data_IF_261782611041
#
_entry.id   IF_261782611041
#
_cell.length_a   1.000
_cell.length_b   1.000
_cell.length_c   1.000
_cell.angle_alpha   90.00
_cell.angle_beta   90.00
_cell.angle_gamma   90.00
#
_symmetry.space_group_name_H-M   'P 1'
#
loop_
_entity.id
_entity.type
_entity.pdbx_description
1 polymer ?
#
# COMPACT_ATOMS: atom_id res chain seq x y z
N UNK A 1 6.34 12.08 30.32
CA UNK A 1 6.01 10.47 29.73
C UNK A 1 5.87 10.74 28.64
N UNK A 2 6.57 10.23 27.73
CA UNK A 2 6.66 10.77 26.09
C UNK A 2 6.62 8.85 25.86
N UNK A 3 5.15 8.28 25.25
CA UNK A 3 5.44 6.98 25.08
C UNK A 3 5.98 7.13 23.58
N UNK A 4 7.46 6.68 23.55
CA UNK A 4 8.31 6.46 22.36
C UNK A 4 7.14 5.23 21.66
N UNK A 5 6.41 6.04 20.49
CA UNK A 5 5.27 4.68 19.59
C UNK A 5 6.59 3.91 19.10
N UNK A 6 6.86 2.90 18.84
CA UNK A 6 7.98 1.98 18.34
C UNK A 6 8.23 2.44 16.96
N UNK A 7 9.08 2.80 16.63
CA UNK A 7 9.42 2.85 15.05
C UNK A 7 8.79 2.39 14.04
N UNK A 8 7.55 2.48 13.66
CA UNK A 8 6.90 1.98 12.50
C UNK A 8 6.99 1.11 11.78
N UNK A 9 8.14 1.02 11.29
CA UNK A 9 9.06 -0.33 10.32
C UNK A 9 9.53 -1.41 10.77
N UNK A 10 9.66 -1.29 12.12
CA UNK A 10 10.95 -2.87 12.32
C UNK A 10 10.10 -3.80 12.43
N UNK A 11 8.39 -3.91 12.49
CA UNK A 11 8.00 -4.59 12.59
C UNK A 11 8.00 -5.70 11.75
N UNK A 12 8.00 -4.89 10.80
CA UNK A 12 7.15 -5.35 8.97
C UNK A 12 7.90 -5.94 7.98
N UNK A 13 9.44 -5.33 8.78
CA UNK A 13 10.61 -6.12 7.31
C UNK A 13 10.80 -7.38 7.52
N UNK A 14 10.44 -7.96 8.57
CA UNK A 14 10.83 -9.58 8.84
C UNK A 14 9.54 -10.21 7.85
N UNK A 15 8.30 -9.55 7.80
CA UNK A 15 6.71 -10.32 7.28
C UNK A 15 6.95 -10.32 5.57
N UNK A 16 7.75 -8.63 4.95
CA UNK A 16 7.70 -8.26 3.59
C UNK A 16 8.50 -9.36 2.75
N UNK A 17 9.96 -10.31 3.67
CA UNK A 17 10.53 -11.06 2.67
C UNK A 17 9.44 -12.68 3.11
N UNK A 18 9.57 -13.04 3.71
CA UNK A 18 8.34 -13.79 3.52
C UNK A 18 7.16 -14.15 3.15
N UNK A 19 6.45 -13.08 2.75
CA UNK A 19 5.35 -12.85 2.15
C UNK A 19 6.12 -13.11 0.41
N UNK A 20 7.14 -12.42 0.25
CA UNK A 20 7.27 -12.56 -1.32
C UNK A 20 7.72 -13.87 -1.32
N UNK A 21 8.78 -14.36 -0.62
CA UNK A 21 8.94 -16.18 -0.34
C UNK A 21 7.52 -17.02 -0.49
N UNK A 22 7.01 -16.67 -0.07
CA UNK A 22 5.64 -17.52 -0.22
C UNK A 22 4.65 -17.43 -1.94
N UNK A 23 5.04 -16.42 -2.20
CA UNK A 23 4.29 -15.61 -3.57
C UNK A 23 5.16 -16.34 -4.60
N UNK A 24 6.29 -16.43 -4.69
CA UNK A 24 6.93 -16.89 -5.75
C UNK A 24 6.96 -18.65 -5.64
N UNK A 25 6.42 -19.27 -4.79
CA UNK A 25 5.80 -20.66 -4.51
C UNK A 25 4.66 -20.54 -4.74
N UNK A 26 4.17 -19.56 -5.39
CA UNK A 26 2.80 -19.58 -6.13
C UNK A 26 1.72 -19.21 -4.88
N UNK A 27 1.96 -18.98 -3.62
CA UNK A 27 1.26 -19.15 -2.25
C UNK A 27 0.71 -17.11 -2.24
N UNK A 28 -0.52 -16.85 -2.27
CA UNK A 28 -0.73 -15.48 -1.81
C UNK A 28 -1.24 -15.43 -0.65
N UNK A 29 -0.46 -15.22 0.32
CA UNK A 29 -1.00 -14.60 1.83
C UNK A 29 -1.50 -13.49 1.79
N UNK A 30 -1.29 -12.73 1.20
CA UNK A 30 -1.96 -11.07 1.24
C UNK A 30 -3.07 -11.01 -0.09
N UNK A 31 -4.38 -10.17 0.05
CA UNK A 31 -5.27 -10.31 -0.92
C UNK A 31 -4.34 -8.80 -1.57
N UNK A 32 -5.13 -8.69 -3.10
CA UNK A 32 -4.36 -7.33 -3.45
C UNK A 32 -4.56 -5.94 -2.74
N UNK A 33 -5.46 -5.57 -1.83
CA UNK A 33 -5.79 -4.59 -0.93
C UNK A 33 -4.91 -4.85 0.33
N UNK A 34 -4.94 -5.69 0.87
CA UNK A 34 -3.45 -5.66 2.01
C UNK A 34 -2.23 -5.67 1.48
N UNK A 35 -2.05 -6.20 0.38
CA UNK A 35 -0.66 -5.44 -0.58
C UNK A 35 -0.67 -4.14 -0.88
N UNK A 36 -1.58 -3.62 -1.05
CA UNK A 36 -1.42 -1.95 -1.19
C UNK A 36 -1.29 -1.08 0.03
N UNK A 37 -1.97 -1.77 1.08
CA UNK A 37 -1.99 -1.29 2.40
C UNK A 37 -0.27 -1.31 2.93
N UNK A 38 0.01 -2.33 3.13
CA UNK A 38 1.53 -2.73 3.01
C UNK A 38 2.65 -1.92 2.54
N UNK A 39 2.39 -2.37 1.61
CA UNK A 39 3.42 -1.23 0.84
C UNK A 39 3.76 0.29 1.18
N UNK A 40 2.29 0.83 1.22
CA UNK A 40 1.86 2.49 1.67
C UNK A 40 2.32 2.70 3.27
N UNK A 41 2.32 1.67 3.89
CA UNK A 41 2.67 1.59 5.39
C UNK A 41 4.50 1.53 5.43
N UNK A 42 5.55 1.07 4.57
CA UNK A 42 6.41 0.68 4.65
C UNK A 42 7.15 1.94 3.97
N UNK A 43 6.18 2.29 2.22
CA UNK A 43 6.96 3.42 1.67
C UNK A 43 6.30 4.54 2.11
N UNK A 44 5.22 5.11 2.29
CA UNK A 44 4.50 6.67 2.68
C UNK A 44 3.61 6.44 1.34
N UNK A 45 2.86 7.73 1.29
CA UNK A 45 2.09 8.27 0.01
C UNK A 45 3.23 8.35 -1.51
N UNK A 46 2.20 6.97 -2.21
CA UNK A 46 3.22 6.64 -3.49
C UNK A 46 2.61 7.04 -4.65
N UNK A 47 3.87 6.92 -5.65
CA UNK A 47 2.44 7.25 -7.13
C UNK A 47 1.52 6.00 -7.91
N UNK A 48 0.18 5.80 -8.15
CA UNK A 48 -0.09 5.06 -8.35
C UNK A 48 0.36 4.25 -9.15
N UNK A 49 1.28 4.24 -10.44
CA UNK A 49 1.90 3.18 -10.81
C UNK A 49 2.98 2.62 -9.94
N UNK A 50 3.43 2.98 -8.70
CA UNK A 50 4.36 2.17 -7.83
C UNK A 50 3.57 1.42 -6.79
N UNK A 51 2.33 1.93 -6.70
CA UNK A 51 1.51 0.99 -5.56
C UNK A 51 0.69 0.08 -6.79
N UNK A 52 0.24 0.33 -8.01
CA UNK A 52 -0.04 -0.79 -9.34
C UNK A 52 0.99 -2.17 -8.85
N UNK A 53 2.28 -2.09 -9.34
CA UNK A 53 3.48 -2.87 -9.33
C UNK A 53 3.52 -3.84 -8.08
N UNK A 54 3.12 -2.94 -7.30
CA UNK A 54 3.43 -3.61 -5.89
C UNK A 54 1.84 -4.70 -5.52
N UNK A 55 0.88 -4.14 -6.10
CA UNK A 55 -0.05 -4.80 -5.82
C UNK A 55 -0.34 -6.06 -6.48
N UNK A 56 0.92 -6.14 -7.36
CA UNK A 56 0.98 -7.77 -7.99
C UNK A 56 -0.54 -8.40 -8.80
N UNK A 57 -1.26 -7.19 -9.20
CA UNK A 57 -2.28 -7.92 -10.36
C UNK A 57 -2.62 -6.55 -11.51
N UNK A 58 -3.33 -7.64 -12.44
CA UNK A 58 -3.78 -6.74 -13.18
C UNK A 58 -3.96 -5.64 -13.11
N UNK A 59 -4.00 -4.63 -14.42
CA UNK A 59 -4.75 -2.79 -14.40
C UNK A 59 -6.29 -2.47 -13.56
N UNK A 60 -7.27 -4.04 -14.26
CA UNK A 60 -8.27 -3.87 -14.34
C UNK A 60 -8.76 -4.28 -12.71
N UNK A 61 -7.57 -5.33 -12.06
CA UNK A 61 -7.70 -5.99 -10.45
C UNK A 61 -7.10 -4.81 -9.51
N UNK A 62 -6.44 -4.19 -10.15
CA UNK A 62 -5.38 -3.33 -9.37
C UNK A 62 -6.59 -1.83 -9.10
N UNK A 63 -7.43 -1.31 -10.00
CA UNK A 63 -8.32 -0.43 -9.94
C UNK A 63 -9.48 -1.12 -9.06
N UNK A 64 -9.93 -1.91 -9.52
CA UNK A 64 -10.96 -2.94 -8.72
C UNK A 64 -10.46 -3.07 -6.71
N UNK A 65 -9.53 -3.13 -6.98
CA UNK A 65 -8.74 -3.62 -5.11
C UNK A 65 -8.74 -1.46 -4.34
N UNK A 66 -8.38 -0.94 -5.27
CA UNK A 66 -7.96 0.69 -5.26
C UNK A 66 -9.54 1.54 -4.76
N UNK A 67 -10.60 1.01 -5.49
CA UNK A 67 -11.84 1.64 -5.56
C UNK A 67 -12.64 1.10 -4.46
N UNK A 68 -12.42 -0.25 -3.98
CA UNK A 68 -13.14 -1.05 -2.36
C UNK A 68 -12.48 -0.35 -1.41
N UNK A 69 -10.53 0.07 -1.30
CA UNK A 69 -10.07 0.61 -0.60
C UNK A 69 -10.70 2.57 -0.79
N UNK A 70 -10.83 3.05 -0.95
CA UNK A 70 -11.39 4.12 -1.33
C UNK A 70 -12.52 4.34 -0.82
N UNK A 71 -13.66 3.80 -1.10
CA UNK A 71 -15.25 3.09 -0.53
C UNK A 71 -14.87 3.02 1.11
N UNK A 72 -14.07 2.34 1.30
CA UNK A 72 -13.77 1.85 2.99
C UNK A 72 -13.00 3.24 3.46
N UNK A 73 -12.48 4.00 2.73
CA UNK A 73 -11.70 5.38 3.65
C UNK A 73 -10.80 4.82 3.91
N UNK A 74 -9.64 3.94 3.60
CA UNK A 74 -8.82 3.44 3.72
C UNK A 74 -7.40 4.22 3.08
N UNK A 75 -7.40 4.15 2.24
CA UNK A 75 -6.71 5.21 1.02
C UNK A 75 -7.35 6.36 0.67
N UNK A 76 -6.89 7.10 0.16
CA UNK A 76 -7.22 8.34 -0.35
C UNK A 76 -6.19 8.85 -1.76
N UNK A 77 -6.60 9.43 -2.76
CA UNK A 77 -5.70 9.92 -3.92
C UNK A 77 -5.94 11.75 -4.23
N UNK A 78 -4.53 12.07 -4.01
CA UNK A 78 -4.38 13.42 -4.43
C UNK A 78 -3.67 13.76 -5.60
N UNK A 79 -3.50 14.98 -5.99
CA UNK A 79 -2.75 15.24 -7.06
C UNK A 79 -1.55 15.30 -6.52
N UNK A 80 -0.26 15.13 -7.67
CA UNK A 80 1.14 15.73 -6.64
C UNK A 80 1.12 16.96 -7.59
N UNK A 81 1.66 17.82 -6.17
CA UNK A 81 1.52 19.11 -6.15
C UNK A 81 2.63 19.63 -7.07
N UNK A 82 3.85 18.78 -7.93
CA UNK A 82 5.13 18.68 -8.36
C UNK A 82 4.64 18.72 -9.54
N UNK A 83 3.63 17.63 -9.91
CA UNK A 83 3.35 17.41 -11.63
C UNK A 83 1.96 16.69 -11.69
N UNK A 84 0.62 17.77 -11.46
CA UNK A 84 -0.55 17.42 -11.46
C UNK A 84 -0.67 16.90 -12.55
N UNK A 85 -0.31 15.93 -13.29
CA UNK A 85 -0.52 14.83 -14.10
C UNK A 85 -0.54 13.45 -13.02
N UNK A 86 0.22 13.34 -12.37
CA UNK A 86 0.87 11.64 -11.43
C UNK A 86 -0.54 12.10 -10.19
N UNK A 87 -1.07 11.39 -9.84
CA UNK A 87 -1.70 11.07 -8.72
C UNK A 87 -0.73 10.22 -7.59
N UNK A 88 -1.16 10.80 -6.52
CA UNK A 88 -0.56 10.11 -5.28
C UNK A 88 -1.19 9.75 -4.39
N UNK A 89 -1.29 7.91 -3.48
CA UNK A 89 -2.04 7.30 -3.21
C UNK A 89 -1.80 7.30 -1.89
N UNK A 90 -2.22 7.63 -0.58
CA UNK A 90 -1.82 7.50 0.71
C UNK A 90 -2.76 6.85 1.52
N UNK A 91 -2.39 6.17 2.45
CA UNK A 91 -3.17 5.77 3.94
C UNK A 91 -3.82 7.05 3.77
N UNK A 92 -5.50 6.67 4.42
CA UNK A 92 -6.28 7.97 5.02
C UNK A 92 -6.14 8.04 6.46
N UNK A 93 -5.14 7.95 7.03
CA UNK A 93 -4.45 7.79 8.43
C UNK A 93 -5.33 8.87 9.31
N UNK A 94 -6.33 8.50 9.78
CA UNK A 94 -7.55 8.92 10.70
C UNK A 94 -7.00 10.08 11.73
N UNK A 95 -8.10 11.12 11.52
CA UNK A 95 -8.30 12.60 12.34
C UNK A 95 -8.53 12.31 13.41
#
# INVERSE_FOLDING_TARGET
>A
MIEEQPARGAAWSGLGEQIDNFRERGVNLLTPEGRIILYLLENGGSRVKEVMLASAVSYRGFYLSLDRLKEAGVVKMSEDDTDRRARIIELAVGD
#
